data_IF_047142326856
#
_entry.id   IF_047142326856
#
_cell.length_a   1.000
_cell.length_b   1.000
_cell.length_c   1.000
_cell.angle_alpha   90.00
_cell.angle_beta   90.00
_cell.angle_gamma   90.00
#
_symmetry.space_group_name_H-M   'P 1'
#
loop_
_entity.id
_entity.type
_entity.pdbx_description
1 polymer ?
#
# COMPACT_ATOMS: atom_id res chain seq x y z
N UNK A 1 -26.65 -19.61 0.05
CA UNK A 1 -26.15 -19.20 -1.30
C UNK A 1 -26.33 -17.96 -1.07
N UNK A 2 -25.42 -16.68 -1.09
CA UNK A 2 -25.51 -15.37 -1.30
C UNK A 2 -25.77 -14.96 -2.84
N UNK A 3 -26.99 -14.35 -3.50
CA UNK A 3 -26.39 -13.77 -4.83
C UNK A 3 -26.30 -12.12 -4.72
N UNK A 4 -25.07 -11.59 -5.03
CA UNK A 4 -24.33 -10.85 -4.92
C UNK A 4 -23.96 -9.76 -5.91
N UNK A 5 -25.03 -8.81 -6.29
CA UNK A 5 -25.05 -8.30 -7.89
C UNK A 5 -23.36 -7.21 -7.61
N UNK A 6 -22.54 -7.19 -8.85
CA UNK A 6 -21.25 -6.85 -8.90
C UNK A 6 -21.49 -5.81 -10.52
N UNK A 7 -20.43 -5.02 -10.14
CA UNK A 7 -20.57 -4.28 -11.19
C UNK A 7 -18.80 -3.79 -11.68
N UNK A 8 -18.12 -4.45 -13.07
CA UNK A 8 -17.07 -4.26 -13.66
C UNK A 8 -16.76 -2.86 -13.46
N UNK A 9 -15.35 -2.57 -12.69
CA UNK A 9 -14.86 -1.40 -12.66
C UNK A 9 -14.28 -0.99 -14.07
N UNK A 10 -13.91 -2.07 -14.87
CA UNK A 10 -13.19 -1.40 -15.68
C UNK A 10 -14.31 -1.03 -17.13
N UNK A 11 -15.52 -1.74 -17.20
CA UNK A 11 -16.19 -1.57 -18.10
C UNK A 11 -18.01 -1.34 -17.63
N UNK A 12 -17.89 -0.80 -16.59
CA UNK A 12 -19.47 -0.72 -15.98
C UNK A 12 -20.59 -2.20 -16.06
N UNK A 13 -20.05 -3.23 -16.68
CA UNK A 13 -21.08 -4.15 -17.19
C UNK A 13 -21.54 -4.68 -15.48
N UNK A 14 -22.62 -4.73 -15.31
CA UNK A 14 -23.38 -5.59 -14.28
C UNK A 14 -23.40 -6.95 -14.30
N UNK A 15 -23.49 -7.67 -13.17
CA UNK A 15 -23.21 -9.41 -13.38
C UNK A 15 -24.13 -9.67 -11.92
N UNK A 16 -23.87 -10.63 -11.71
CA UNK A 16 -24.52 -11.39 -10.32
C UNK A 16 -23.02 -12.90 -9.97
N UNK A 17 -22.94 -12.79 -8.64
CA UNK A 17 -21.93 -13.63 -8.39
C UNK A 17 -22.47 -14.41 -7.43
N UNK A 18 -22.37 -16.29 -7.09
CA UNK A 18 -22.81 -16.66 -5.79
C UNK A 18 -21.36 -16.85 -4.79
N UNK A 19 -21.74 -17.10 -3.40
CA UNK A 19 -20.90 -16.90 -2.46
C UNK A 19 -21.45 -17.47 -1.87
N UNK A 20 -20.78 -18.65 -1.09
CA UNK A 20 -21.03 -19.51 -0.01
C UNK A 20 -21.35 -19.00 1.10
N UNK A 21 -22.51 -18.91 1.63
CA UNK A 21 -23.04 -18.24 3.15
C UNK A 21 -21.94 -18.38 4.11
N UNK A 22 -21.61 -19.84 4.37
CA UNK A 22 -20.18 -20.23 4.98
C UNK A 22 -19.14 -19.45 5.15
N UNK A 23 -18.76 -18.93 3.84
CA UNK A 23 -17.60 -17.92 3.55
C UNK A 23 -17.78 -16.50 4.44
N UNK A 24 -19.05 -16.22 4.06
CA UNK A 24 -19.40 -14.37 4.21
C UNK A 24 -19.43 -14.57 6.21
N UNK A 25 -20.26 -15.58 6.75
CA UNK A 25 -19.94 -16.04 7.91
C UNK A 25 -18.51 -16.45 8.68
N UNK A 26 -17.63 -17.13 7.97
CA UNK A 26 -16.64 -17.58 8.78
C UNK A 26 -15.62 -15.87 8.72
N UNK A 27 -15.83 -14.89 7.76
CA UNK A 27 -15.29 -13.53 8.00
C UNK A 27 -15.95 -13.14 9.61
N UNK A 28 -16.45 -12.91 10.05
CA UNK A 28 -17.20 -12.50 11.15
C UNK A 28 -17.60 -11.02 11.44
N UNK A 29 -16.84 -10.26 11.61
CA UNK A 29 -16.53 -8.86 11.00
C UNK A 29 -15.51 -8.46 10.24
N UNK A 30 -15.51 -7.82 9.20
CA UNK A 30 -14.40 -7.36 8.07
C UNK A 30 -15.12 -7.45 6.72
N UNK A 31 -13.86 -7.85 6.06
CA UNK A 31 -14.20 -8.02 4.15
C UNK A 31 -13.82 -9.29 3.88
N UNK A 32 -14.49 -10.13 2.86
CA UNK A 32 -13.99 -11.15 2.24
C UNK A 32 -13.40 -10.39 0.70
N UNK A 33 -12.68 -10.75 1.05
CA UNK A 33 -12.09 -10.39 -0.79
C UNK A 33 -11.96 -11.69 -1.85
N UNK A 34 -12.87 -11.43 -3.01
CA UNK A 34 -13.46 -12.14 -4.20
C UNK A 34 -12.86 -12.00 -5.20
N UNK A 35 -11.97 -12.71 -5.77
CA UNK A 35 -11.61 -12.55 -6.94
C UNK A 35 -12.42 -12.99 -8.42
N UNK A 36 -13.01 -11.98 -9.20
CA UNK A 36 -13.61 -12.09 -10.03
C UNK A 36 -13.05 -12.73 -11.83
N UNK A 37 -12.97 -14.14 -12.20
CA UNK A 37 -12.14 -14.36 -13.23
C UNK A 37 -12.62 -13.84 -14.40
N UNK A 38 -11.72 -13.65 -15.20
CA UNK A 38 -12.27 -13.42 -16.40
C UNK A 38 -13.83 -14.29 -17.17
N UNK A 39 -14.41 -13.96 -17.82
CA UNK A 39 -14.83 -14.49 -18.48
C UNK A 39 -16.14 -14.91 -17.28
N UNK A 40 -16.60 -14.26 -16.24
CA UNK A 40 -17.29 -14.32 -14.93
C UNK A 40 -18.56 -13.45 -15.52
N UNK A 41 -18.08 -12.19 -15.42
CA UNK A 41 -19.17 -11.11 -15.85
C UNK A 41 -19.11 -10.32 -17.37
N UNK A 42 -17.35 -10.48 -17.90
CA UNK A 42 -17.01 -9.66 -18.62
C UNK A 42 -15.63 -10.38 -19.03
N UNK A 43 -14.96 -9.77 -19.71
CA UNK A 43 -13.53 -9.89 -20.18
C UNK A 43 -12.03 -9.81 -19.70
N UNK A 44 -12.76 -8.69 -17.89
CA UNK A 44 -11.59 -8.20 -17.33
C UNK A 44 -11.90 -9.22 -16.10
N UNK A 45 -10.22 -9.30 -15.30
CA UNK A 45 -10.51 -9.77 -14.26
C UNK A 45 -10.31 -8.62 -13.02
N UNK A 46 -11.34 -9.45 -12.00
CA UNK A 46 -11.01 -8.06 -10.73
C UNK A 46 -11.40 -8.54 -9.34
N UNK A 47 -10.87 -8.32 -8.28
CA UNK A 47 -11.19 -8.93 -6.69
C UNK A 47 -12.51 -7.36 -6.49
N UNK A 48 -13.16 -7.91 -5.81
CA UNK A 48 -14.47 -7.13 -4.87
C UNK A 48 -13.93 -7.46 -3.74
N UNK A 49 -14.72 -6.13 -2.77
CA UNK A 49 -14.24 -6.86 -1.39
C UNK A 49 -16.20 -6.55 -0.81
N UNK A 50 -16.40 -7.77 -0.43
CA UNK A 50 -17.57 -7.73 0.78
C UNK A 50 -17.98 -7.98 1.93
N UNK A 51 -18.34 -7.38 2.51
CA UNK A 51 -18.98 -7.21 4.18
C UNK A 51 -19.59 -8.67 4.26
N UNK A 52 -19.95 -8.63 5.56
CA UNK A 52 -20.77 -10.16 5.90
C UNK A 52 -22.41 -9.70 5.90
N UNK A 53 -22.99 -8.92 5.30
CA UNK A 53 -23.87 -8.63 4.72
C UNK A 53 -24.23 -9.05 3.42
N UNK A 54 -22.82 -9.30 2.53
CA UNK A 54 -22.82 -9.56 1.22
C UNK A 54 -23.17 -8.37 0.14
N UNK A 55 -22.81 -6.76 0.85
CA UNK A 55 -22.69 -5.37 0.47
C UNK A 55 -21.63 -5.45 0.05
N UNK A 56 -21.08 -4.92 -1.65
CA UNK A 56 -19.53 -4.43 -2.06
C UNK A 56 -19.36 -3.38 -1.84
N UNK A 57 -17.93 -3.14 -0.71
CA UNK A 57 -18.15 -2.28 -0.37
C UNK A 57 -16.25 -1.62 -1.20
N UNK A 58 -15.80 -2.48 -2.10
CA UNK A 58 -14.49 -1.93 -2.70
C UNK A 58 -14.34 -2.46 -3.74
N UNK A 59 -14.08 -1.79 -4.89
CA UNK A 59 -13.40 -3.14 -6.10
C UNK A 59 -11.49 -2.64 -6.56
N UNK A 60 -11.18 -3.57 -6.96
CA UNK A 60 -9.54 -3.68 -7.36
C UNK A 60 -9.61 -4.31 -8.47
N UNK A 61 -8.50 -3.37 -9.41
CA UNK A 61 -8.49 -4.17 -10.52
C UNK A 61 -6.77 -4.10 -10.46
N UNK A 62 -6.22 -5.09 -11.48
CA UNK A 62 -4.84 -5.01 -11.63
C UNK A 62 -4.72 -5.45 -13.18
N UNK A 63 -4.01 -4.49 -13.91
CA UNK A 63 -4.07 -4.39 -15.31
C UNK A 63 -2.94 -5.30 -15.95
N UNK A 64 -1.82 -5.68 -14.96
CA UNK A 64 -0.97 -6.25 -15.26
C UNK A 64 -0.75 -7.07 -14.27
N UNK A 65 0.41 -8.26 -14.72
CA UNK A 65 0.66 -9.51 -14.08
C UNK A 65 2.24 -9.29 -13.22
N UNK A 66 1.89 -8.27 -12.74
CA UNK A 66 3.29 -7.57 -11.79
C UNK A 66 3.65 -8.31 -10.24
N UNK A 67 4.99 -8.81 -9.79
CA UNK A 67 4.63 -9.57 -8.20
C UNK A 67 5.76 -8.35 -7.62
N UNK A 68 5.08 -8.89 -6.51
CA UNK A 68 6.02 -8.08 -5.38
C UNK A 68 6.96 -9.33 -5.29
N UNK A 69 8.21 -8.30 -4.64
CA UNK A 69 9.78 -9.28 -4.40
C UNK A 69 9.18 -10.08 -3.43
N UNK A 70 9.58 -11.26 -3.12
CA UNK A 70 9.60 -12.20 -2.01
C UNK A 70 11.30 -12.67 -1.49
N UNK A 71 11.02 -11.36 -0.29
CA UNK A 71 11.74 -11.27 0.24
C UNK A 71 11.43 -12.19 1.65
N UNK A 72 12.46 -13.04 2.21
CA UNK A 72 12.08 -13.47 3.66
C UNK A 72 12.34 -13.04 4.71
N UNK A 73 11.57 -11.95 5.10
CA UNK A 73 12.00 -11.07 6.42
C UNK A 73 12.17 -12.86 7.28
N UNK A 74 13.18 -12.08 7.67
CA UNK A 74 13.97 -13.16 8.84
C UNK A 74 12.37 -13.01 9.80
N UNK A 75 11.78 -13.98 10.45
CA UNK A 75 11.17 -14.04 12.01
C UNK A 75 11.90 -14.02 12.85
N UNK A 76 12.45 -12.75 13.26
CA UNK A 76 13.20 -12.12 14.62
C UNK A 76 11.74 -12.33 14.80
N UNK A 77 11.90 -13.59 15.84
CA UNK A 77 10.98 -13.87 17.11
C UNK A 77 10.68 -12.71 17.98
N UNK A 78 10.91 -11.49 17.79
CA UNK A 78 10.01 -10.32 18.40
C UNK A 78 8.53 -10.96 18.48
N UNK A 79 7.85 -11.36 19.50
CA UNK A 79 6.51 -12.13 18.94
C UNK A 79 5.37 -11.17 18.54
N UNK A 80 4.37 -12.02 17.90
CA UNK A 80 3.50 -11.90 17.16
C UNK A 80 2.73 -10.95 18.22
N UNK A 81 3.11 -10.11 18.98
CA UNK A 81 2.29 -9.11 19.87
C UNK A 81 1.49 -8.11 18.76
N UNK A 82 0.36 -8.71 18.29
CA UNK A 82 -0.38 -7.88 17.83
C UNK A 82 -1.28 -7.17 18.84
N UNK A 83 -1.29 -5.60 18.46
CA UNK A 83 -1.48 -4.64 19.28
C UNK A 83 -2.98 -5.39 19.76
N UNK A 84 -3.49 -5.19 20.91
CA UNK A 84 -4.88 -5.70 21.87
C UNK A 84 -6.14 -5.07 20.59
N UNK A 85 -6.94 -5.87 20.83
CA UNK A 85 -8.02 -5.46 20.03
C UNK A 85 -8.77 -3.96 20.69
N UNK A 86 -8.16 -3.47 22.17
CA UNK A 86 -8.58 -2.47 22.61
C UNK A 86 -7.94 -1.36 22.08
N UNK A 87 -6.63 -1.41 21.55
CA UNK A 87 -5.74 -0.36 20.69
C UNK A 87 -5.67 0.07 19.53
N UNK A 88 -5.76 -1.71 18.66
CA UNK A 88 -5.89 -1.28 17.16
C UNK A 88 -7.11 -2.33 16.88
N UNK A 89 -8.49 -1.91 16.05
CA UNK A 89 -9.42 -2.77 16.19
C UNK A 89 -9.25 -2.76 13.93
N UNK A 90 -8.60 -3.90 13.92
CA UNK A 90 -8.07 -3.76 12.73
C UNK A 90 -9.62 -4.33 11.72
N UNK A 91 -10.56 -4.39 12.15
CA UNK A 91 -12.36 -5.15 11.66
C UNK A 91 -12.70 -3.53 11.26
N UNK A 92 -12.38 -2.73 12.74
CA UNK A 92 -12.88 -1.41 12.12
C UNK A 92 -11.88 -0.45 11.26
N UNK A 93 -11.01 -0.82 11.41
CA UNK A 93 -9.99 -0.17 9.92
C UNK A 93 -10.05 -0.81 9.08
N UNK A 94 -10.41 -2.25 8.23
CA UNK A 94 -10.86 -2.51 6.99
C UNK A 94 -12.16 -2.02 6.90
N UNK A 95 -12.96 -1.83 7.55
CA UNK A 95 -14.58 -1.11 6.88
C UNK A 95 -14.31 0.15 6.60
N UNK A 96 -13.25 0.87 7.89
CA UNK A 96 -13.64 2.33 7.45
C UNK A 96 -12.51 2.69 6.34
N UNK A 97 -11.34 2.06 5.96
CA UNK A 97 -10.36 2.78 5.22
C UNK A 97 -10.28 2.13 3.57
N UNK A 98 -10.88 2.62 3.16
CA UNK A 98 -11.26 1.80 1.60
C UNK A 98 -9.84 1.30 1.06
N UNK A 99 -9.68 0.22 -0.01
CA UNK A 99 -8.42 0.22 -0.39
C UNK A 99 -7.88 1.57 -1.32
N UNK A 100 -8.44 2.38 -2.00
CA UNK A 100 -7.81 3.36 -2.58
C UNK A 100 -7.09 4.15 -1.72
N UNK A 101 -7.81 4.88 -0.67
CA UNK A 101 -7.35 5.91 0.67
C UNK A 101 -5.90 5.55 1.25
N UNK A 102 -6.27 3.66 1.42
CA UNK A 102 -4.94 2.95 2.04
C UNK A 102 -4.19 3.27 0.69
N UNK A 103 -4.01 2.67 -0.09
CA UNK A 103 -3.10 3.34 -1.32
C UNK A 103 -2.68 4.68 -1.28
N UNK A 104 -3.49 5.57 -1.23
CA UNK A 104 -2.69 6.98 -1.42
C UNK A 104 -1.98 7.10 -0.10
N UNK A 105 -2.18 7.00 1.07
CA UNK A 105 -1.88 7.22 2.33
C UNK A 105 -0.40 6.59 2.39
N UNK A 106 0.12 5.39 2.15
CA UNK A 106 1.20 4.48 1.38
C UNK A 106 1.83 5.00 0.96
N UNK A 107 1.33 5.74 -0.87
CA UNK A 107 2.39 6.53 -1.32
C UNK A 107 2.78 8.18 -0.41
N UNK A 108 2.32 8.56 0.32
CA UNK A 108 2.11 9.44 1.22
C UNK A 108 3.56 9.33 2.20
N UNK A 109 3.29 7.64 2.92
CA UNK A 109 4.32 7.38 3.72
C UNK A 109 5.63 7.16 3.03
N UNK A 110 5.63 6.65 1.54
CA UNK A 110 6.71 6.53 1.23
C UNK A 110 7.45 7.52 0.51
N UNK A 111 6.85 9.03 0.72
CA UNK A 111 7.38 9.82 0.16
C UNK A 111 7.37 11.06 0.86
N UNK A 112 7.45 10.64 2.33
CA UNK A 112 7.31 11.89 3.50
C UNK A 112 6.40 12.55 3.42
N UNK A 113 5.36 12.29 3.24
CA UNK A 113 4.06 13.25 2.59
C UNK A 113 3.26 13.46 3.91
N UNK A 114 2.92 14.49 4.61
CA UNK A 114 1.89 14.69 5.37
C UNK A 114 0.75 14.74 5.51
N UNK A 115 0.03 13.92 6.26
CA UNK A 115 -1.42 13.34 5.60
C UNK A 115 -2.31 14.52 6.82
N UNK A 116 -3.64 14.49 6.33
CA UNK A 116 -4.69 15.00 7.28
C UNK A 116 -6.02 13.89 6.72
N UNK A 117 -6.31 13.29 7.66
CA UNK A 117 -7.72 12.40 7.64
C UNK A 117 -8.90 13.39 8.16
N UNK A 118 -9.85 13.31 7.14
CA UNK A 118 -11.17 14.37 7.65
C UNK A 118 -11.93 12.98 8.16
N UNK A 119 -12.15 13.27 9.00
CA UNK A 119 -12.93 11.74 10.05
C UNK A 119 -13.83 12.48 10.87
N UNK A 120 -15.09 12.41 10.91
CA UNK A 120 -16.28 12.90 11.94
C UNK A 120 -16.05 11.91 13.37
N UNK A 121 -15.60 10.50 12.85
CA UNK A 121 -16.01 9.37 13.83
C UNK A 121 -14.94 9.57 14.52
N UNK A 122 -15.34 10.35 16.04
CA UNK A 122 -13.62 10.79 17.14
C UNK A 122 -13.35 9.28 17.18
N UNK A 123 -14.18 8.11 17.52
CA UNK A 123 -13.95 6.84 18.47
C UNK A 123 -12.96 6.01 17.47
N UNK A 124 -12.63 6.02 16.13
CA UNK A 124 -12.08 5.62 14.39
C UNK A 124 -10.44 6.39 15.02
N UNK A 125 -10.72 7.36 15.98
CA UNK A 125 -9.05 8.83 15.11
C UNK A 125 -8.09 7.91 16.20
N UNK A 126 -8.02 7.20 17.49
CA UNK A 126 -7.07 6.67 18.18
C UNK A 126 -6.77 5.24 17.55
N UNK A 127 -7.67 4.57 17.17
CA UNK A 127 -7.33 3.01 16.20
C UNK A 127 -6.69 3.46 14.99
N UNK A 128 -6.57 4.13 13.94
CA UNK A 128 -6.10 4.99 13.15
C UNK A 128 -4.69 5.34 13.15
N UNK A 129 -4.60 5.72 14.09
CA UNK A 129 -3.49 6.50 14.49
C UNK A 129 -1.97 5.40 15.25
N UNK A 130 -2.61 4.67 15.73
CA UNK A 130 -2.06 3.37 16.38
C UNK A 130 -2.09 2.36 15.28
N UNK A 131 -2.82 2.57 14.57
CA UNK A 131 -2.89 1.36 12.93
C UNK A 131 -1.50 1.74 12.40
N UNK A 132 -1.22 3.08 12.02
CA UNK A 132 -0.12 3.37 11.19
C UNK A 132 1.00 3.59 11.84
N UNK A 133 0.97 4.32 12.92
CA UNK A 133 2.26 4.27 13.83
C UNK A 133 2.64 2.55 13.52
N UNK A 134 1.81 1.63 14.11
CA UNK A 134 2.32 0.48 13.90
C UNK A 134 2.98 0.12 12.91
N UNK A 135 2.31 0.02 11.63
CA UNK A 135 2.48 -0.54 10.46
C UNK A 135 4.06 -0.24 9.74
N UNK A 136 4.05 1.04 10.74
CA UNK A 136 5.44 2.14 10.06
C UNK A 136 6.71 2.17 10.99
N UNK A 137 6.38 1.76 12.28
CA UNK A 137 7.10 1.60 13.24
C UNK A 137 8.33 0.57 12.78
N UNK A 138 9.73 1.36 13.00
CA UNK A 138 11.08 0.98 12.67
C UNK A 138 10.98 1.14 11.02
N UNK A 139 10.25 1.87 10.16
CA UNK A 139 10.68 1.87 9.22
C UNK A 139 10.48 3.24 8.89
N UNK A 140 9.75 3.87 7.95
CA UNK A 140 9.13 5.34 7.48
C UNK A 140 9.15 6.10 8.85
N UNK A 141 8.87 7.35 8.78
CA UNK A 141 8.65 8.06 9.62
C UNK A 141 7.02 8.65 8.91
N UNK A 142 6.52 9.22 10.06
CA UNK A 142 4.69 9.22 9.52
C UNK A 142 4.40 10.42 10.22
N UNK A 143 3.96 11.28 9.50
CA UNK A 143 2.97 12.84 9.95
C UNK A 143 1.74 12.53 9.47
N UNK A 144 0.79 12.25 10.42
CA UNK A 144 -0.60 12.04 10.37
C UNK A 144 -1.14 12.38 11.20
N UNK A 145 -2.25 13.58 10.81
CA UNK A 145 -3.32 14.31 11.46
C UNK A 145 -4.90 13.58 11.33
N UNK A 146 -5.32 13.53 12.30
CA UNK A 146 -6.89 13.45 12.24
C UNK A 146 -7.92 14.22 12.46
N UNK A 147 -8.60 14.70 11.82
CA UNK A 147 -9.13 16.42 12.25
C UNK A 147 -10.90 15.81 11.40
N UNK A 148 -11.70 16.69 12.58
CA UNK A 148 -13.02 17.13 12.22
C UNK A 148 -13.02 17.77 11.07
N UNK A 149 -14.37 17.83 9.91
CA UNK A 149 -13.72 19.13 8.91
C UNK A 149 -14.27 20.37 9.38
N UNK A 150 -14.94 20.42 10.44
CA UNK A 150 -15.02 22.18 10.75
C UNK A 150 -13.47 22.64 11.64
N UNK A 151 -12.69 21.55 11.84
CA UNK A 151 -11.48 21.71 12.36
C UNK A 151 -10.79 22.06 11.57
N UNK A 152 -10.27 21.15 10.50
CA UNK A 152 -9.52 21.52 9.29
C UNK A 152 -9.92 23.03 8.52
N UNK A 153 -10.84 23.21 8.19
CA UNK A 153 -11.87 24.52 7.77
C UNK A 153 -10.93 25.72 9.02
N UNK A 154 -10.81 25.70 10.24
CA UNK A 154 -10.38 27.05 11.16
C UNK A 154 -8.72 26.92 10.88
N UNK A 155 -8.30 25.66 10.51
CA UNK A 155 -6.50 25.43 10.12
C UNK A 155 -5.97 24.95 9.37
N UNK A 156 -6.99 25.51 8.32
CA UNK A 156 -6.97 25.09 6.68
C UNK A 156 -5.08 25.55 6.22
N UNK A 157 -4.98 26.57 6.76
CA UNK A 157 -3.39 27.66 5.96
C UNK A 157 -2.48 26.96 6.59
N UNK A 158 -2.62 25.96 7.87
CA UNK A 158 -1.26 25.39 8.24
C UNK A 158 -1.12 23.83 7.51
N UNK A 159 -2.01 23.92 6.92
CA UNK A 159 -2.32 22.44 6.36
C UNK A 159 -2.09 22.30 4.39
N UNK A 160 -1.52 23.51 4.14
CA UNK A 160 -1.35 24.06 2.19
C UNK A 160 -0.66 22.88 1.98
N UNK A 161 0.56 22.32 3.07
CA UNK A 161 1.55 21.51 1.79
C UNK A 161 1.13 19.96 1.81
N UNK A 162 0.00 19.73 3.13
CA UNK A 162 -0.35 18.53 3.91
C UNK A 162 -1.46 17.98 2.30
N UNK A 163 -0.98 16.62 2.31
CA UNK A 163 -2.26 15.70 1.56
C UNK A 163 -3.40 15.87 2.52
N UNK A 164 -4.66 16.20 2.01
CA UNK A 164 -5.67 16.24 2.58
C UNK A 164 -6.53 15.45 2.05
N UNK A 165 -7.51 14.07 3.36
CA UNK A 165 -8.50 13.60 2.45
C UNK A 165 -10.14 13.12 3.11
N UNK A 166 -10.37 13.20 2.64
CA UNK A 166 -12.26 13.09 3.08
C UNK A 166 -12.96 11.67 2.49
N UNK A 167 -12.71 10.54 3.19
CA UNK A 167 -13.37 9.41 2.50
C UNK A 167 -12.35 8.97 1.41
N UNK A 168 -12.89 8.84 0.13
CA UNK A 168 -12.21 8.57 -0.67
C UNK A 168 -11.84 9.71 -1.88
N UNK A 169 -12.25 11.24 -1.22
CA UNK A 169 -12.08 12.22 -1.99
C UNK A 169 -10.72 12.90 -1.71
N UNK A 170 -10.23 12.85 -2.57
CA UNK A 170 -8.54 13.77 -2.02
C UNK A 170 -8.94 15.39 -2.21
N UNK A 171 -9.05 16.32 -1.09
CA UNK A 171 -9.64 17.34 -0.58
C UNK A 171 -8.42 18.36 -1.18
N UNK A 172 -7.72 18.47 -1.03
CA UNK A 172 -5.53 18.33 -1.74
C UNK A 172 -4.71 17.76 -1.98
N UNK A 173 -3.96 17.81 -3.33
CA UNK A 173 -3.53 17.65 -3.67
C UNK A 173 -1.73 18.39 -4.52
N UNK A 174 -1.02 18.95 -3.04
CA UNK A 174 -0.27 19.66 -3.66
C UNK A 174 0.73 19.32 -4.37
N UNK A 175 0.72 19.77 -5.59
CA UNK A 175 1.41 19.86 -6.56
C UNK A 175 1.16 18.78 -7.57
N UNK A 176 -0.32 17.68 -7.36
CA UNK A 176 -0.86 16.81 -8.37
C UNK A 176 0.66 15.73 -8.31
N UNK A 177 0.70 15.96 -6.51
CA UNK A 177 1.71 14.42 -6.27
C UNK A 177 1.03 13.11 -6.67
N UNK A 178 -0.47 13.12 -6.10
CA UNK A 178 -1.06 11.74 -6.23
C UNK A 178 -1.27 11.64 -7.74
N UNK A 179 -0.97 10.52 -8.43
CA UNK A 179 -1.33 10.48 -9.70
C UNK A 179 -1.83 8.35 -9.68
N UNK A 180 -2.99 8.44 -9.86
CA UNK A 180 -3.92 6.93 -9.59
C UNK A 180 -3.13 6.27 -10.93
N UNK A 181 -2.04 6.31 -11.26
CA UNK A 181 -1.39 5.53 -12.76
C UNK A 181 -0.45 4.92 -12.49
N UNK A 182 -0.07 5.46 -11.31
CA UNK A 182 1.82 5.63 -10.74
C UNK A 182 1.39 4.81 -9.43
N UNK A 183 0.07 4.10 -9.10
CA UNK A 183 0.40 3.35 -7.99
C UNK A 183 0.33 2.23 -7.69
N UNK A 184 0.90 1.32 -8.64
CA UNK A 184 0.83 -0.19 -9.15
C UNK A 184 1.13 -0.87 -7.47
N UNK A 185 2.55 -0.41 -7.11
CA UNK A 185 3.19 -1.33 -5.89
C UNK A 185 2.64 -1.56 -4.94
N UNK A 186 1.60 -0.10 -4.36
CA UNK A 186 0.95 0.35 -3.46
C UNK A 186 -0.35 -0.66 -3.44
N UNK A 187 -1.25 -0.22 -4.39
CA UNK A 187 -2.08 -0.91 -5.04
C UNK A 187 -1.95 -2.70 -4.30
N UNK A 188 -0.88 -3.08 -4.75
CA UNK A 188 -0.93 -4.53 -4.69
C UNK A 188 -0.59 -5.12 -3.41
N UNK A 189 0.48 -3.86 -2.38
CA UNK A 189 0.21 -3.96 -1.15
C UNK A 189 -1.02 -4.25 -0.47
N UNK A 190 -1.47 -3.28 -0.86
CA UNK A 190 -2.87 -3.20 -0.17
C UNK A 190 -4.05 -4.37 -0.81
N UNK A 191 -3.98 -4.68 -1.61
CA UNK A 191 -4.50 -6.09 -1.95
C UNK A 191 -3.87 -7.39 -1.16
N UNK A 192 -2.69 -7.21 -1.05
CA UNK A 192 -2.29 -8.36 -0.14
C UNK A 192 -2.84 -8.37 1.47
N UNK A 193 -2.82 -7.21 1.69
CA UNK A 193 -3.31 -6.92 3.19
C UNK A 193 -4.96 -7.09 3.15
N UNK A 194 -5.69 -6.30 2.46
CA UNK A 194 -7.03 -6.91 2.71
C UNK A 194 -7.56 -8.21 1.69
N UNK A 195 -7.18 -9.04 1.14
CA UNK A 195 -7.33 -10.39 0.93
C UNK A 195 -7.15 -11.36 1.49
N UNK A 196 -6.58 -10.99 2.87
CA UNK A 196 -6.23 -12.02 3.86
C UNK A 196 -7.81 -12.34 4.73
N UNK A 197 -8.29 -13.55 5.14
CA UNK A 197 -9.40 -13.45 5.81
C UNK A 197 -8.85 -13.80 7.21
N UNK A 198 -7.91 -13.79 7.40
CA UNK A 198 -7.27 -13.81 9.01
C UNK A 198 -6.83 -12.42 8.95
N UNK A 199 -7.37 -11.78 9.87
CA UNK A 199 -7.37 -10.42 10.15
C UNK A 199 -6.10 -9.94 11.01
N UNK A 200 -5.42 -10.86 11.59
CA UNK A 200 -4.34 -10.78 12.59
C UNK A 200 -2.63 -10.71 11.66
N UNK A 201 -3.13 -12.07 10.70
CA UNK A 201 -2.16 -12.22 9.37
C UNK A 201 -2.15 -11.25 8.75
N UNK A 202 -3.38 -10.79 7.64
CA UNK A 202 -3.41 -9.32 7.00
C UNK A 202 -2.92 -8.24 7.39
N UNK A 203 -2.91 -8.28 9.03
CA UNK A 203 -2.24 -6.79 9.45
C UNK A 203 -0.46 -6.96 9.49
N UNK A 204 -0.06 -8.42 9.95
CA UNK A 204 1.67 -8.42 9.71
C UNK A 204 2.04 -8.34 8.10
N UNK A 205 1.25 -9.20 7.14
CA UNK A 205 1.70 -9.08 5.74
C UNK A 205 1.88 -7.63 5.58
N UNK A 206 1.20 -6.77 5.89
CA UNK A 206 1.09 -5.19 5.25
C UNK A 206 2.23 -4.15 5.88
N UNK A 207 2.76 -5.01 7.84
CA UNK A 207 3.60 -3.91 7.95
C UNK A 207 5.01 -4.77 7.26
N UNK A 208 5.35 -6.09 7.35
CA UNK A 208 6.49 -6.50 6.38
C UNK A 208 6.44 -6.31 5.17
N UNK A 209 5.54 -5.91 3.97
CA UNK A 209 5.58 -5.10 2.96
C UNK A 209 5.94 -3.83 3.21
N UNK A 210 5.75 -3.28 4.04
CA UNK A 210 6.31 -1.72 4.36
C UNK A 210 7.92 -1.59 4.72
N UNK A 211 8.21 -2.70 5.37
CA UNK A 211 9.62 -3.19 5.74
C UNK A 211 10.40 -3.74 4.63
N UNK A 212 9.82 -4.30 3.76
CA UNK A 212 10.57 -4.59 2.82
C UNK A 212 10.80 -3.54 1.54
N UNK A 213 10.03 -3.05 1.63
CA UNK A 213 10.15 -1.00 0.84
C UNK A 213 11.39 -0.76 1.60
N UNK A 214 11.22 -0.35 3.16
CA UNK A 214 12.35 0.45 3.43
C UNK A 214 13.59 -0.35 3.77
N UNK A 215 14.00 -1.37 3.22
CA UNK A 215 15.02 -2.46 3.93
C UNK A 215 15.57 -2.46 2.46
N UNK A 216 14.97 -2.08 1.48
CA UNK A 216 15.50 -2.43 0.05
C UNK A 216 16.29 -1.28 -0.21
N UNK A 217 15.28 -0.51 -0.39
CA UNK A 217 15.49 1.41 -0.12
C UNK A 217 16.72 1.60 0.26
N UNK A 218 16.96 1.31 1.81
CA UNK A 218 17.75 1.80 2.49
C UNK A 218 19.17 0.73 2.15
N UNK A 219 19.00 -0.05 1.83
CA UNK A 219 20.48 -0.73 1.00
C UNK A 219 21.08 -0.36 -0.19
N UNK A 220 19.61 0.08 -1.04
CA UNK A 220 20.04 1.05 -1.90
C UNK A 220 20.91 1.81 -1.81
N UNK A 221 20.57 2.74 -1.03
CA UNK A 221 20.97 4.19 -0.66
C UNK A 221 22.43 3.56 -0.17
N UNK A 222 22.67 2.81 0.87
CA UNK A 222 23.99 1.98 1.37
C UNK A 222 24.96 1.52 0.07
N UNK A 223 24.12 1.30 -0.63
CA UNK A 223 25.33 0.62 -1.98
C UNK A 223 25.67 2.09 -2.56
N UNK A 224 24.40 2.75 -2.90
CA UNK A 224 25.03 3.72 -3.99
C UNK A 224 26.41 4.57 -3.01
N UNK A 225 26.25 5.07 -2.15
CA UNK A 225 26.95 5.84 -1.03
C UNK A 225 28.14 5.45 -0.88
N UNK A 226 28.32 3.76 -1.17
CA UNK A 226 29.70 3.53 -0.75
C UNK A 226 30.29 3.27 -2.09
N UNK A 227 29.61 3.10 -3.10
CA UNK A 227 30.21 3.17 -4.72
C UNK A 227 30.61 4.75 -5.02
N UNK A 228 29.70 5.71 -4.41
CA UNK A 228 30.04 7.33 -4.71
C UNK A 228 31.53 7.68 -4.09
N UNK A 229 32.02 6.72 -2.85
CA UNK A 229 32.75 7.06 -2.16
C UNK A 229 34.15 6.60 -2.83
N UNK A 230 33.72 5.55 -3.57
CA UNK A 230 35.00 4.93 -4.23
C UNK A 230 34.83 5.33 -5.77
N UNK A 231 34.21 6.27 -5.91
CA UNK A 231 34.20 6.76 -7.76
C UNK A 231 33.95 5.99 -8.64
N UNK A 232 33.18 5.31 -7.98
CA UNK A 232 32.45 4.17 -9.39
C UNK A 232 31.35 4.51 -9.72
N UNK A 233 30.94 4.62 -11.40
CA UNK A 233 29.99 4.81 -11.83
C UNK A 233 28.98 3.95 -11.37
N UNK A 234 27.87 4.83 -11.02
CA UNK A 234 26.78 4.28 -10.26
C UNK A 234 25.24 4.07 -11.50
N UNK A 235 24.75 2.51 -11.24
CA UNK A 235 24.09 2.23 -12.45
C UNK A 235 22.65 1.55 -11.39
N UNK A 236 21.47 1.78 -11.64
CA UNK A 236 20.40 1.62 -10.87
C UNK A 236 20.29 -0.22 -11.32
N UNK A 237 20.35 -0.62 -12.11
CA UNK A 237 20.45 -2.01 -12.16
C UNK A 237 21.12 -2.73 -11.70
N UNK A 238 22.71 -2.43 -12.29
CA UNK A 238 24.11 -2.97 -11.43
C UNK A 238 23.55 -3.23 -9.74
N UNK A 239 23.17 -2.10 -9.52
CA UNK A 239 22.86 -1.82 -7.68
C UNK A 239 21.90 -2.98 -7.39
N UNK A 240 20.56 -2.69 -7.90
CA UNK A 240 19.27 -3.71 -8.18
C UNK A 240 19.77 -5.46 -8.20
N UNK A 241 20.96 -6.06 -9.17
CA UNK A 241 21.66 -7.13 -9.22
C UNK A 241 22.04 -7.62 -8.13
N UNK A 242 22.91 -6.56 -7.09
CA UNK A 242 23.71 -6.66 -6.19
C UNK A 242 22.64 -6.98 -5.33
N UNK A 243 22.01 -6.37 -4.54
CA UNK A 243 20.61 -6.56 -3.93
C UNK A 243 20.24 -7.80 -3.73
N UNK A 244 20.07 -7.76 -4.85
CA UNK A 244 19.05 -9.15 -5.40
C UNK A 244 19.90 -10.31 -5.21
N UNK A 245 21.08 -10.21 -5.47
CA UNK A 245 22.48 -11.87 -4.92
C UNK A 245 22.52 -11.62 -3.31
N UNK A 246 22.33 -10.24 -2.57
CA UNK A 246 23.08 -10.03 -1.41
C UNK A 246 22.17 -10.74 -0.37
N UNK A 247 20.64 -10.60 -1.04
CA UNK A 247 19.15 -10.74 0.02
C UNK A 247 18.17 -11.49 -0.61
N UNK A 248 18.65 -12.43 -1.53
CA UNK A 248 18.04 -13.71 -2.24
C UNK A 248 16.57 -12.84 -2.22
N UNK A 249 17.22 -12.29 -3.34
CA UNK A 249 15.04 -11.60 -3.89
C UNK A 249 15.07 -10.99 -5.52
N UNK A 250 14.05 -11.36 -5.64
CA UNK A 250 13.92 -10.66 -7.05
C UNK A 250 13.11 -9.63 -7.28
N UNK A 251 13.69 -8.25 -8.14
CA UNK A 251 13.53 -6.74 -8.03
C UNK A 251 13.48 -6.83 -9.82
N UNK A 252 11.63 -7.08 -9.69
CA UNK A 252 11.51 -6.04 -11.50
C UNK A 252 11.35 -4.96 -11.84
N UNK A 253 11.64 -4.85 -12.90
CA UNK A 253 11.97 -3.15 -13.79
C UNK A 253 10.92 -2.18 -12.88
N UNK A 254 9.48 -2.46 -12.68
CA UNK A 254 8.61 -1.96 -12.10
C UNK A 254 8.76 -1.08 -10.74
N UNK A 255 9.00 -2.22 -10.12
CA UNK A 255 9.51 -2.33 -8.51
C UNK A 255 11.05 -1.77 -8.11
N UNK A 256 11.58 -1.78 -9.25
CA UNK A 256 13.19 -1.02 -8.98
C UNK A 256 12.66 0.72 -9.24
N UNK A 257 11.56 1.04 -10.38
CA UNK A 257 11.47 1.78 -10.37
C UNK A 257 10.69 2.69 -9.20
N UNK A 258 10.20 1.75 -8.74
CA UNK A 258 9.37 2.70 -7.16
C UNK A 258 10.21 2.36 -6.34
N UNK A 259 11.14 1.87 -5.93
CA UNK A 259 12.42 2.21 -4.99
C UNK A 259 13.09 3.49 -5.45
N UNK A 260 12.98 3.73 -6.75
CA UNK A 260 13.60 5.12 -7.03
C UNK A 260 13.23 6.50 -6.91
N UNK A 261 12.40 6.06 -6.76
CA UNK A 261 10.96 7.20 -6.53
C UNK A 261 10.86 6.76 -4.95
N UNK A 262 10.92 6.31 -4.19
CA UNK A 262 11.00 6.14 -2.71
C UNK A 262 12.18 6.96 -2.56
N UNK A 263 13.65 6.40 -3.05
CA UNK A 263 14.91 6.55 -2.47
C UNK A 263 14.97 8.62 -3.35
N UNK A 264 14.74 9.17 -4.07
CA UNK A 264 14.21 10.65 -4.24
C UNK A 264 13.64 11.14 -3.49
N UNK A 265 12.38 10.95 -2.97
CA UNK A 265 11.16 11.61 -2.35
C UNK A 265 11.67 10.92 -0.72
N UNK A 266 11.72 9.80 -0.45
CA UNK A 266 11.91 10.00 1.27
C UNK A 266 13.20 10.12 1.58
N UNK A 267 13.87 9.13 0.88
CA UNK A 267 15.70 9.44 1.38
C UNK A 267 16.33 10.96 0.97
N UNK A 268 15.16 11.84 0.35
CA UNK A 268 16.27 13.06 -0.72
C UNK A 268 17.33 12.79 -1.26
N UNK A 269 17.94 11.80 -2.19
CA UNK A 269 18.66 10.99 -3.01
C UNK A 269 18.35 11.04 -4.24
N UNK A 270 18.90 11.77 -5.09
CA UNK A 270 18.63 11.79 -6.88
C UNK A 270 18.94 10.29 -7.20
N UNK A 271 17.77 9.45 -7.98
CA UNK A 271 17.82 8.30 -8.29
C UNK A 271 19.01 8.27 -9.50
N UNK A 272 19.90 6.77 -9.88
CA UNK A 272 21.07 6.95 -10.69
C UNK A 272 20.48 6.99 -11.99
N UNK A 273 20.27 6.59 -12.92
CA UNK A 273 19.73 6.19 -14.28
C UNK A 273 19.93 4.37 -14.14
N UNK A 274 18.85 4.29 -14.74
CA UNK A 274 18.62 3.04 -15.26
C UNK A 274 19.23 2.92 -16.59
N UNK A 275 20.62 2.92 -16.85
CA UNK A 275 21.28 2.30 -18.14
C UNK A 275 21.38 0.52 -17.82
N UNK A 276 21.10 -0.17 -19.29
CA UNK A 276 21.86 -1.44 -19.56
C UNK A 276 23.54 -0.85 -20.03
N UNK A 277 24.35 -0.99 -19.09
CA UNK A 277 25.44 -0.84 -19.24
C UNK A 277 26.47 -1.68 -20.11
N UNK A 278 25.98 -2.38 -21.18
CA UNK A 278 26.17 -3.55 -22.09
C UNK A 278 26.62 -2.61 -23.07
N UNK A 279 27.96 -1.58 -23.10
CA UNK A 279 28.30 -0.89 -24.56
C UNK A 279 29.83 -0.82 -23.58
N UNK A 280 30.28 -1.88 -23.05
CA UNK A 280 31.72 -2.16 -23.58
C UNK A 280 32.16 -2.77 -24.91
N UNK A 281 32.46 -2.25 -25.65
CA UNK A 281 33.09 -1.87 -27.12
C UNK A 281 32.90 -0.68 -27.94
N UNK A 282 34.20 -0.25 -27.80
CA UNK A 282 34.85 0.24 -29.16
C UNK A 282 36.17 0.47 -28.27
#
# INVERSE_FOLDING_TARGET
MAHVQVICPSCGRKGTITVADDLLTKTGRGLLAVNIAQKTICKHSFTIYLDTHGEVRDYFTIDFEISLPDLETPQKSETKELPSNKIVDIDLIRLNLPADLLTFILKCIFHHKDIVLLLEQAFLKEHLLNFFHFITKNTFDITISILAKQEYEQTKKEHKQSMVFEGFKIVNNPQSFINPKKLHIEKMIVNKFLSKTDLGYGYIILKNEIEKVYTLSSRFLTVMNDRECCGEPINSLQIANQIEKELDVSINNEYLQFLLDVLEHYFGKKAPPITDSFLGLI
#
